data_IF_392845026734
#
_entry.id   IF_392845026734
#
_cell.length_a   1.000
_cell.length_b   1.000
_cell.length_c   1.000
_cell.angle_alpha   90.00
_cell.angle_beta   90.00
_cell.angle_gamma   90.00
#
_symmetry.space_group_name_H-M   'P 1'
#
loop_
_entity.id
_entity.type
_entity.pdbx_description
1 polymer ?
#
# COMPACT_ATOMS: atom_id res chain seq x y z
N UNK A 1 -15.31 -5.92 -6.30
CA UNK A 1 -15.62 -4.88 -7.49
C UNK A 1 -14.04 -4.42 -7.74
N UNK A 2 -14.01 -3.87 -8.48
CA UNK A 2 -12.84 -2.96 -8.72
C UNK A 2 -13.13 -1.14 -8.26
N UNK A 3 -11.94 -1.02 -7.42
CA UNK A 3 -12.17 0.35 -7.06
C UNK A 3 -12.19 1.57 -8.30
N UNK A 4 -12.66 2.83 -8.00
CA UNK A 4 -12.94 3.86 -8.91
C UNK A 4 -11.25 4.54 -8.52
N UNK A 5 -11.43 5.36 -9.71
CA UNK A 5 -10.26 6.05 -9.30
C UNK A 5 -10.66 7.42 -8.32
N UNK A 6 -11.46 7.34 -8.26
CA UNK A 6 -12.08 8.57 -7.02
C UNK A 6 -11.55 7.61 -5.42
N UNK A 7 -12.46 6.84 -5.48
CA UNK A 7 -11.92 5.29 -4.17
C UNK A 7 -10.55 5.45 -4.32
N UNK A 8 -9.57 5.55 -5.07
CA UNK A 8 -8.19 5.70 -5.02
C UNK A 8 -7.48 6.84 -4.53
N UNK A 9 -7.78 7.90 -4.71
CA UNK A 9 -7.39 8.92 -4.42
C UNK A 9 -8.19 9.32 -3.03
N UNK A 10 -9.28 8.82 -2.52
CA UNK A 10 -9.58 9.15 -1.30
C UNK A 10 -8.37 8.38 -0.40
N UNK A 11 -7.98 7.00 -0.41
CA UNK A 11 -7.71 5.90 0.26
C UNK A 11 -5.95 6.84 0.22
N UNK A 12 -5.34 7.51 -1.05
CA UNK A 12 -3.65 7.64 -1.06
C UNK A 12 -3.98 9.29 0.09
N UNK A 13 -5.44 10.00 0.16
CA UNK A 13 -5.16 11.06 0.69
C UNK A 13 -5.23 10.43 2.64
N UNK A 14 -6.07 9.78 2.80
CA UNK A 14 -6.10 9.36 4.39
C UNK A 14 -4.36 8.27 4.44
N UNK A 15 -4.07 7.75 3.21
CA UNK A 15 -2.43 6.80 3.61
C UNK A 15 -1.52 8.53 4.07
N UNK A 16 -1.94 9.54 3.58
CA UNK A 16 -1.00 10.85 3.43
C UNK A 16 -1.05 11.41 4.77
N UNK A 17 -2.54 11.39 5.43
CA UNK A 17 -2.72 11.43 6.29
C UNK A 17 -2.41 10.91 7.91
N UNK A 18 -2.62 9.29 7.67
CA UNK A 18 -2.11 8.58 8.61
C UNK A 18 -0.71 8.50 9.04
N UNK A 19 0.55 8.75 7.88
CA UNK A 19 1.59 9.00 7.60
C UNK A 19 2.01 9.96 7.85
N UNK A 20 1.36 11.16 8.07
CA UNK A 20 1.98 12.43 8.96
C UNK A 20 2.74 12.07 9.47
N UNK A 21 3.98 12.43 9.38
CA UNK A 21 5.40 12.35 10.63
C UNK A 21 6.16 11.20 10.89
N UNK A 22 5.34 9.83 9.90
CA UNK A 22 5.85 8.79 10.16
C UNK A 22 7.55 9.08 9.47
N UNK A 23 8.36 7.74 10.12
CA UNK A 23 9.64 7.47 9.09
C UNK A 23 9.87 7.03 8.03
N UNK A 24 9.78 7.55 6.40
CA UNK A 24 9.42 7.25 5.80
C UNK A 24 9.81 8.21 4.55
N UNK A 25 9.85 7.95 3.32
CA UNK A 25 10.33 9.00 2.45
C UNK A 25 8.41 9.92 2.01
N UNK A 26 9.18 11.19 1.56
CA UNK A 26 7.79 11.92 1.43
C UNK A 26 6.97 11.69 0.10
N UNK A 27 5.04 11.56 0.55
CA UNK A 27 4.04 11.26 -0.21
C UNK A 27 3.70 10.08 -0.43
N UNK A 28 2.96 10.18 -1.42
CA UNK A 28 2.10 8.60 -1.24
C UNK A 28 2.42 8.22 -2.90
N UNK A 29 3.32 8.57 -3.66
CA UNK A 29 3.39 7.46 -5.43
C UNK A 29 3.76 6.25 -4.72
N UNK A 30 3.86 5.58 -5.84
CA UNK A 30 3.56 3.76 -6.02
C UNK A 30 4.95 3.34 -5.39
N UNK A 31 5.79 3.95 -5.57
CA UNK A 31 6.98 3.65 -4.77
C UNK A 31 6.80 3.51 -3.79
N UNK A 32 6.93 4.59 -2.84
CA UNK A 32 6.45 5.07 -1.24
C UNK A 32 5.93 4.24 -0.62
N UNK A 33 4.47 4.20 -1.46
CA UNK A 33 3.77 2.75 -1.06
C UNK A 33 4.05 1.48 -0.76
N UNK A 34 4.75 1.50 -1.56
CA UNK A 34 5.28 -0.22 -2.14
C UNK A 34 6.67 0.12 -0.89
N UNK A 35 7.39 0.87 -0.81
CA UNK A 35 8.78 1.00 0.34
C UNK A 35 7.62 1.07 1.70
N UNK A 36 6.71 1.88 2.03
CA UNK A 36 6.52 1.37 3.31
C UNK A 36 5.39 0.03 3.78
N UNK A 37 4.58 -0.23 2.99
CA UNK A 37 4.60 -2.09 2.59
C UNK A 37 5.72 -2.77 3.28
N UNK A 38 6.79 -2.44 2.54
CA UNK A 38 7.83 -3.49 3.16
C UNK A 38 8.48 -3.24 4.43
N UNK A 39 8.92 -1.92 4.41
CA UNK A 39 9.50 -1.26 5.58
C UNK A 39 9.06 -0.36 6.32
N UNK A 40 7.81 0.02 6.42
CA UNK A 40 7.24 0.88 7.42
C UNK A 40 6.94 0.32 8.72
N UNK A 41 6.93 -0.86 8.96
CA UNK A 41 6.87 -1.15 10.24
C UNK A 41 8.09 -1.22 11.07
N UNK A 42 9.43 -0.86 10.58
CA UNK A 42 10.82 -0.96 11.09
C UNK A 42 10.78 0.19 12.37
N UNK A 43 10.12 1.30 12.12
CA UNK A 43 10.36 2.64 12.64
C UNK A 43 8.90 3.01 13.18
N UNK A 44 7.63 2.62 12.62
CA UNK A 44 6.34 3.06 12.59
C UNK A 44 5.07 1.99 13.36
N UNK A 45 5.41 0.97 13.76
CA UNK A 45 4.41 -0.21 14.04
C UNK A 45 3.98 -0.19 15.27
N UNK A 46 4.59 1.04 16.11
CA UNK A 46 3.96 1.04 17.78
C UNK A 46 3.26 2.74 17.28
N UNK A 47 3.50 3.30 16.28
CA UNK A 47 2.80 4.36 15.95
C UNK A 47 0.83 3.91 15.55
N UNK A 48 -0.02 5.10 16.42
CA UNK A 48 -1.54 5.06 15.92
C UNK A 48 -1.50 5.48 14.89
N UNK A 49 -2.50 4.79 14.30
CA UNK A 49 -2.71 4.34 12.39
C UNK A 49 -2.03 3.71 11.49
N UNK A 50 -1.18 2.98 12.48
CA UNK A 50 -0.01 2.19 11.41
C UNK A 50 -1.16 0.70 10.37
N UNK A 51 -2.22 0.14 11.40
CA UNK A 51 -2.41 -0.34 10.66
C UNK A 51 -3.74 -0.55 9.33
N UNK A 52 -3.83 0.54 10.09
CA UNK A 52 -5.03 1.37 9.10
C UNK A 52 -4.20 1.60 7.86
N UNK A 53 -2.95 2.50 7.79
CA UNK A 53 -2.10 2.97 6.79
C UNK A 53 -1.56 1.58 5.85
N UNK A 54 -0.98 0.53 6.99
CA UNK A 54 -0.95 -1.00 6.13
C UNK A 54 -1.75 -0.98 5.52
N UNK A 55 -3.31 -1.44 5.84
CA UNK A 55 -4.55 -1.73 5.16
C UNK A 55 -4.90 -0.96 3.49
N UNK A 56 -4.76 0.36 3.60
CA UNK A 56 -4.80 1.27 2.77
C UNK A 56 -3.61 1.51 1.44
N UNK A 57 -2.07 0.91 2.05
CA UNK A 57 -1.14 0.73 1.47
C UNK A 57 -1.49 -0.08 0.16
N UNK A 58 -1.88 -1.33 0.92
CA UNK A 58 -1.74 -3.18 0.53
C UNK A 58 -3.07 -3.15 -0.56
N UNK A 59 -4.72 -2.35 -0.22
CA UNK A 59 -5.40 -2.32 -1.21
C UNK A 59 -4.97 -1.05 -1.97
N UNK A 60 -4.15 0.01 -2.30
CA UNK A 60 -3.83 0.72 -3.40
C UNK A 60 -3.03 -0.15 -4.13
N UNK A 61 -2.10 -0.86 -3.59
CA UNK A 61 -0.90 -1.69 -4.54
C UNK A 61 -1.95 -2.92 -4.92
N UNK A 62 -2.93 -3.44 -4.25
CA UNK A 62 -3.56 -4.72 -5.11
C UNK A 62 -4.43 -3.92 -6.10
N UNK A 63 -5.25 -2.81 -6.51
CA UNK A 63 -5.51 -2.15 -7.26
C UNK A 63 -5.00 -1.86 -8.45
N UNK A 64 -3.60 -1.41 -8.13
CA UNK A 64 -2.21 -1.44 -9.46
C UNK A 64 -1.86 -2.48 -10.09
N UNK A 65 -1.97 -3.66 -9.15
CA UNK A 65 -1.43 -5.07 -9.97
C UNK A 65 -0.26 -5.30 -9.42
N UNK A 66 0.02 -4.11 -8.61
CA UNK A 66 1.46 -4.70 -7.67
C UNK A 66 1.72 -5.54 -6.43
N UNK A 67 0.40 -5.90 -5.81
CA UNK A 67 0.34 -6.57 -4.74
C UNK A 67 -0.25 -8.36 -4.52
N UNK A 68 0.13 -9.39 -5.73
CA UNK A 68 -0.91 -10.00 -4.99
C UNK A 68 0.07 -10.87 -3.72
N UNK A 69 -0.63 -11.07 -3.13
CA UNK A 69 -0.40 -11.88 -1.86
C UNK A 69 0.77 -13.53 -2.53
N UNK A 70 1.83 -13.43 -1.91
CA UNK A 70 3.20 -13.77 -2.14
C UNK A 70 2.51 -15.43 -1.78
N UNK A 71 1.68 -15.70 -1.10
CA UNK A 71 0.95 -17.37 -1.01
C UNK A 71 0.08 -17.72 -2.04
N UNK A 72 0.01 -16.57 -2.87
CA UNK A 72 -0.66 -17.22 -4.49
C UNK A 72 -0.17 -17.01 -5.71
N UNK A 73 1.75 -16.45 -5.53
CA UNK A 73 2.31 -16.38 -6.24
C UNK A 73 2.83 -18.01 -6.50
N UNK A 74 2.81 -19.19 -5.83
CA UNK A 74 3.28 -20.04 -6.25
C UNK A 74 2.49 -20.92 -7.01
N UNK A 75 1.42 -20.74 -7.23
CA UNK A 75 0.21 -20.68 -8.18
C UNK A 75 0.22 -19.65 -9.56
N UNK A 76 0.63 -18.73 -9.55
CA UNK A 76 0.77 -17.88 -10.86
C UNK A 76 1.23 -18.62 -12.06
N UNK A 77 0.38 -18.49 -13.04
CA UNK A 77 1.21 -18.64 -14.43
C UNK A 77 0.97 -17.62 -15.22
N UNK A 78 2.22 -16.61 -15.73
CA UNK A 78 1.73 -15.50 -16.40
C UNK A 78 0.84 -16.14 -17.71
N UNK A 79 0.13 -15.59 -18.00
CA UNK A 79 -0.64 -15.38 -19.41
C UNK A 79 0.53 -15.24 -20.52
N UNK A 80 0.58 -15.94 -21.38
CA UNK A 80 1.40 -15.53 -22.63
C UNK A 80 1.58 -14.50 -23.48
N UNK A 81 2.67 -13.65 -23.07
CA UNK A 81 3.19 -12.77 -23.55
C UNK A 81 2.84 -11.90 -25.10
#
# INVERSE_FOLDING_TARGET
MAKTFWDILNLRFEFEELTNGYQMPEGSDINTIEWFVENGHRSNSLRNGFDDAMQIAKTILTESDKYVNRTETENYRPGPA
#
